data_IF_665639319011
#
_entry.id   IF_665639319011
#
_cell.length_a   1.000
_cell.length_b   1.000
_cell.length_c   1.000
_cell.angle_alpha   90.00
_cell.angle_beta   90.00
_cell.angle_gamma   90.00
#
_symmetry.space_group_name_H-M   'P 1'
#
loop_
_entity.id
_entity.type
_entity.pdbx_description
1 polymer ?
#
# COMPACT_ATOMS: atom_id res chain seq x y z
N UNK A 1 21.14 11.73 36.08
CA UNK A 1 21.49 11.68 35.28
C UNK A 1 20.69 9.88 34.68
N UNK A 2 20.38 8.96 35.46
CA UNK A 2 19.63 8.28 35.03
C UNK A 2 18.06 8.32 34.35
N UNK A 3 17.33 9.24 34.98
CA UNK A 3 16.20 9.97 34.46
C UNK A 3 16.20 9.98 32.95
N UNK A 4 17.08 11.23 33.07
CA UNK A 4 17.53 11.75 31.45
C UNK A 4 17.54 10.49 30.27
N UNK A 5 18.38 9.53 30.79
CA UNK A 5 18.87 8.74 29.85
C UNK A 5 17.45 7.62 29.61
N UNK A 6 16.45 7.59 30.61
CA UNK A 6 15.69 6.52 30.64
C UNK A 6 14.64 7.30 29.43
N UNK A 7 14.20 8.77 29.83
CA UNK A 7 13.53 9.27 29.08
C UNK A 7 13.92 9.28 27.35
N UNK A 8 15.16 9.42 27.53
CA UNK A 8 15.52 8.84 25.59
C UNK A 8 15.50 7.88 25.08
N UNK A 9 16.06 7.01 25.76
CA UNK A 9 15.22 5.79 25.21
C UNK A 9 14.05 5.90 25.20
N UNK A 10 13.07 6.15 25.79
CA UNK A 10 11.84 5.95 25.50
C UNK A 10 11.08 6.99 24.63
N UNK A 11 11.62 8.10 24.27
CA UNK A 11 11.44 9.18 23.62
C UNK A 11 11.67 8.70 22.21
N UNK A 12 13.10 8.40 21.99
CA UNK A 12 13.43 8.03 20.43
C UNK A 12 13.45 6.55 20.07
N UNK A 13 12.82 5.51 21.06
CA UNK A 13 12.04 3.97 20.43
C UNK A 13 10.68 4.14 20.18
N UNK A 14 9.79 5.54 20.76
CA UNK A 14 8.63 6.05 20.22
C UNK A 14 8.70 6.27 19.14
N UNK A 15 9.37 7.53 18.80
CA UNK A 15 10.12 8.39 17.36
C UNK A 15 10.28 6.95 16.64
N UNK A 16 11.06 6.18 16.78
CA UNK A 16 11.53 5.30 15.60
C UNK A 16 9.94 4.78 15.39
N UNK A 17 9.48 3.80 16.35
CA UNK A 17 8.05 3.01 16.17
C UNK A 17 7.47 3.74 14.97
N UNK A 18 6.51 5.02 15.54
CA UNK A 18 6.31 5.66 14.82
C UNK A 18 6.21 6.18 13.38
N UNK A 19 7.68 6.64 13.41
CA UNK A 19 7.80 6.59 12.05
C UNK A 19 8.34 5.35 10.84
N UNK A 20 9.00 4.28 11.24
CA UNK A 20 8.65 3.23 11.04
C UNK A 20 7.01 2.28 10.81
N UNK A 21 6.30 3.18 11.41
CA UNK A 21 4.84 2.93 11.24
C UNK A 21 4.35 3.39 10.36
N UNK A 22 3.88 4.17 10.30
CA UNK A 22 3.78 5.76 8.85
C UNK A 22 4.53 4.80 7.78
N UNK A 23 6.21 5.02 7.94
CA UNK A 23 6.49 4.88 6.84
C UNK A 23 5.96 3.33 6.15
N UNK A 24 5.59 2.62 6.82
CA UNK A 24 5.02 1.08 6.27
C UNK A 24 3.60 1.61 5.91
N UNK A 25 2.91 2.33 6.30
CA UNK A 25 1.70 2.32 5.84
C UNK A 25 1.58 3.35 4.51
N UNK A 26 2.65 3.95 4.12
CA UNK A 26 2.68 4.78 3.03
C UNK A 26 3.20 4.39 2.29
N UNK A 27 4.65 3.30 2.32
CA UNK A 27 4.70 2.39 1.51
C UNK A 27 4.22 0.95 1.02
N UNK A 28 3.22 0.85 1.55
CA UNK A 28 1.69 0.13 1.14
C UNK A 28 0.57 0.47 0.40
N UNK A 29 0.97 1.86 0.51
CA UNK A 29 -0.41 3.12 0.06
C UNK A 29 0.58 3.40 -1.77
N UNK A 30 2.03 3.82 -1.36
CA UNK A 30 2.64 3.76 -2.83
C UNK A 30 2.72 2.66 -4.16
N UNK A 31 2.95 1.51 -3.08
CA UNK A 31 3.19 0.16 -4.26
C UNK A 31 1.30 -0.06 -4.60
N UNK A 32 0.52 0.32 -3.70
CA UNK A 32 -1.06 -0.13 -3.77
C UNK A 32 -1.56 0.99 -5.13
N UNK A 33 -1.04 2.11 -5.16
CA UNK A 33 -1.29 3.05 -6.19
C UNK A 33 -0.44 3.20 -7.28
N UNK A 34 0.83 2.29 -7.74
CA UNK A 34 1.40 2.16 -8.56
C UNK A 34 0.45 1.12 -9.71
N UNK A 35 0.86 1.90 -10.99
CA UNK A 35 -0.10 1.39 -11.88
C UNK A 35 -0.17 0.14 -12.45
N UNK A 36 0.84 -0.91 -12.23
CA UNK A 36 0.51 -2.35 -12.10
C UNK A 36 -0.56 -2.79 -11.43
N UNK A 37 -0.72 -2.56 -9.96
CA UNK A 37 -0.79 -3.17 -8.83
C UNK A 37 -2.34 -2.28 -8.92
N UNK A 38 -2.83 -1.33 -9.06
CA UNK A 38 -4.00 -0.33 -8.81
C UNK A 38 -4.50 -0.99 -10.37
N UNK A 39 -4.26 -1.31 -11.60
CA UNK A 39 -4.62 -1.84 -12.74
C UNK A 39 -5.44 -2.84 -12.86
N UNK A 40 -4.43 -3.93 -11.99
CA UNK A 40 -5.15 -5.20 -11.42
C UNK A 40 -6.05 -5.21 -10.71
N UNK A 41 -6.27 -4.42 -9.84
CA UNK A 41 -7.10 -4.39 -8.48
C UNK A 41 -8.86 -4.12 -9.02
N UNK A 42 -8.28 -2.50 -10.25
CA UNK A 42 -9.66 -2.12 -11.11
C UNK A 42 -9.95 -2.59 -11.93
N UNK A 43 -8.93 -3.62 -13.11
CA UNK A 43 -9.82 -4.74 -13.52
C UNK A 43 -10.32 -5.75 -13.42
N UNK A 44 -9.91 -6.37 -12.45
CA UNK A 44 -10.55 -7.52 -11.45
C UNK A 44 -11.68 -7.00 -10.82
N UNK A 45 -11.78 -5.87 -10.27
CA UNK A 45 -13.22 -5.35 -9.89
C UNK A 45 -14.13 -4.85 -10.79
N UNK A 46 -13.43 -4.48 -12.07
CA UNK A 46 -14.73 -3.97 -13.15
C UNK A 46 -15.77 -5.40 -13.61
N UNK A 47 -14.60 -6.37 -14.32
CA UNK A 47 -15.15 -7.48 -14.35
C UNK A 47 -16.07 -8.40 -13.88
N UNK A 48 -15.44 -8.14 -11.86
CA UNK A 48 -16.51 -9.37 -11.19
C UNK A 48 -18.15 -7.86 -11.00
N UNK A 49 -18.41 -6.85 -11.24
CA UNK A 49 -18.99 -6.10 -11.32
C UNK A 49 -19.77 -6.39 -12.33
N UNK A 50 -19.27 -6.47 -14.07
CA UNK A 50 -20.06 -6.35 -14.85
C UNK A 50 -20.76 -7.63 -15.27
N UNK A 51 -19.81 -8.60 -15.26
CA UNK A 51 -20.72 -10.20 -15.28
C UNK A 51 -21.96 -10.60 -15.07
N UNK A 52 -22.81 -9.60 -14.30
CA UNK A 52 -24.14 -9.76 -13.87
C UNK A 52 -24.83 -9.09 -14.41
N UNK A 53 -24.37 -7.93 -15.32
CA UNK A 53 -25.51 -7.35 -16.25
C UNK A 53 -25.58 -6.88 -17.01
N UNK A 54 -24.32 -7.04 -17.96
CA UNK A 54 -24.44 -6.66 -19.25
C UNK A 54 -23.69 -7.88 -20.15
N UNK A 55 -24.48 -7.70 -21.20
CA UNK A 55 -24.20 -9.20 -22.43
C UNK A 55 -22.82 -8.35 -23.59
N UNK A 56 -21.97 -8.90 -23.02
CA UNK A 56 -20.55 -8.28 -23.56
C UNK A 56 -20.38 -8.60 -24.75
N UNK A 57 -20.74 -9.76 -25.36
CA UNK A 57 -20.70 -9.88 -26.69
C UNK A 57 -21.33 -9.08 -27.14
N UNK A 58 -22.76 -8.22 -27.40
CA UNK A 58 -23.52 -7.52 -27.51
C UNK A 58 -22.78 -6.02 -27.74
N UNK A 59 -21.83 -5.60 -27.27
CA UNK A 59 -20.92 -4.35 -27.07
C UNK A 59 -19.85 -4.73 -27.45
N UNK A 60 -19.37 -5.84 -27.87
CA UNK A 60 -17.80 -6.13 -28.74
C UNK A 60 -18.38 -5.77 -30.14
N UNK A 61 -19.34 -6.56 -30.20
CA UNK A 61 -19.84 -6.53 -31.66
C UNK A 61 -20.60 -5.06 -32.45
N UNK A 62 -20.98 -4.19 -31.28
CA UNK A 62 -21.21 -3.14 -31.92
C UNK A 62 -20.38 -2.26 -32.03
N UNK A 63 -19.08 -1.98 -31.14
CA UNK A 63 -17.80 -1.73 -30.70
C UNK A 63 -17.36 -2.08 -32.44
N UNK A 64 -16.93 -3.31 -32.74
CA UNK A 64 -15.89 -3.39 -33.65
C UNK A 64 -16.48 -3.19 -34.85
N UNK A 65 -18.13 -3.06 -35.02
CA UNK A 65 -18.53 -3.06 -36.13
C UNK A 65 -18.20 -1.53 -36.82
N UNK A 66 -18.60 -0.71 -35.51
CA UNK A 66 -18.35 1.18 -35.40
C UNK A 66 -16.67 1.26 -36.01
N UNK A 67 -15.90 0.52 -35.47
CA UNK A 67 -14.38 0.56 -35.67
C UNK A 67 -14.20 0.61 -37.44
N UNK A 68 -15.38 -0.60 -38.18
CA UNK A 68 -14.81 -0.48 -39.43
C UNK A 68 -15.19 0.73 -40.30
N UNK A 69 -16.04 1.60 -39.59
CA UNK A 69 -16.32 3.35 -40.00
C UNK A 69 -15.38 4.45 -39.77
N UNK A 70 -14.66 3.89 -38.43
CA UNK A 70 -14.05 5.25 -38.22
C UNK A 70 -12.22 4.97 -37.65
N UNK A 71 -11.70 5.40 -37.45
CA UNK A 71 -10.31 5.55 -36.87
C UNK A 71 -10.43 5.35 -35.08
N UNK A 72 -11.12 5.91 -34.85
CA UNK A 72 -11.51 6.44 -33.28
C UNK A 72 -12.72 6.36 -32.61
N UNK A 73 -13.12 5.82 -31.72
CA UNK A 73 -14.87 5.79 -31.43
C UNK A 73 -14.82 6.53 -29.52
N UNK A 74 -15.43 7.60 -29.75
CA UNK A 74 -15.33 7.85 -28.47
C UNK A 74 -17.00 7.39 -27.51
N UNK A 75 -16.42 6.69 -26.31
CA UNK A 75 -17.49 6.18 -25.48
C UNK A 75 -17.82 6.93 -24.23
N UNK A 76 -19.04 7.67 -24.23
CA UNK A 76 -18.96 8.73 -23.38
C UNK A 76 -19.35 7.69 -21.86
N UNK A 77 -18.44 8.02 -20.45
CA UNK A 77 -18.55 7.69 -19.09
C UNK A 77 -18.85 8.56 -18.43
N UNK A 78 -20.36 8.56 -17.62
CA UNK A 78 -20.60 9.71 -17.06
C UNK A 78 -20.29 11.37 -17.51
N UNK A 79 -19.31 12.14 -17.16
CA UNK A 79 -19.26 13.26 -17.68
C UNK A 79 -17.99 12.96 -18.70
N UNK A 80 -17.00 12.07 -18.76
CA UNK A 80 -15.58 11.83 -19.67
C UNK A 80 -15.89 11.01 -20.91
N UNK A 81 -15.06 11.47 -21.92
CA UNK A 81 -15.56 10.43 -22.85
C UNK A 81 -14.27 9.50 -23.06
N UNK A 82 -14.20 8.14 -23.64
CA UNK A 82 -13.12 7.23 -23.90
C UNK A 82 -12.84 7.18 -25.08
N UNK A 83 -11.48 7.66 -25.63
CA UNK A 83 -11.53 7.42 -27.06
C UNK A 83 -10.71 5.96 -26.85
N UNK A 84 -11.40 5.28 -27.96
CA UNK A 84 -10.64 4.03 -28.41
C UNK A 84 -9.91 4.08 -29.68
N UNK A 85 -9.32 3.75 -30.20
CA UNK A 85 -8.19 3.36 -31.24
C UNK A 85 -8.71 2.50 -31.76
N UNK A 86 -9.10 2.01 -32.82
CA UNK A 86 -9.66 1.13 -33.85
C UNK A 86 -8.69 0.03 -34.38
N UNK A 87 -7.89 0.27 -34.52
CA UNK A 87 -6.49 -0.70 -35.04
C UNK A 87 -6.34 -1.27 -33.43
N UNK A 88 -6.44 -0.78 -32.16
CA UNK A 88 -5.91 -1.89 -31.05
C UNK A 88 -7.27 -2.93 -30.72
N UNK A 89 -8.70 -2.07 -31.58
CA UNK A 89 -9.57 -3.09 -30.99
C UNK A 89 -9.85 -4.10 -32.02
N UNK A 90 -9.27 -4.26 -32.94
CA UNK A 90 -9.24 -5.18 -34.31
C UNK A 90 -8.56 -6.33 -33.69
N UNK A 91 -7.00 -5.92 -32.68
CA UNK A 91 -6.46 -7.07 -33.05
C UNK A 91 -6.77 -7.30 -31.92
N UNK A 92 -7.83 -7.46 -31.03
CA UNK A 92 -8.36 -7.71 -29.21
C UNK A 92 -9.63 -9.09 -29.79
N UNK A 93 -9.32 -9.81 -29.22
CA UNK A 93 -10.05 -10.94 -29.26
C UNK A 93 -11.48 -10.70 -28.36
N UNK A 94 -12.53 -11.24 -28.68
CA UNK A 94 -14.00 -11.29 -27.86
C UNK A 94 -13.88 -11.39 -26.65
N UNK A 95 -12.68 -12.45 -25.88
CA UNK A 95 -12.77 -13.00 -24.60
C UNK A 95 -11.56 -11.86 -23.70
N UNK A 96 -11.05 -11.24 -24.30
CA UNK A 96 -10.06 -10.31 -24.04
C UNK A 96 -10.58 -8.63 -23.94
N UNK A 97 -11.80 -8.61 -24.56
CA UNK A 97 -12.59 -7.20 -24.73
C UNK A 97 -13.10 -6.39 -23.55
N UNK A 98 -13.42 -7.28 -22.72
CA UNK A 98 -13.16 -6.69 -21.00
C UNK A 98 -12.52 -6.23 -20.58
N UNK A 99 -11.29 -6.93 -20.29
CA UNK A 99 -9.74 -6.50 -19.92
C UNK A 99 -9.57 -5.46 -20.28
N UNK A 100 -9.67 -5.30 -21.96
CA UNK A 100 -9.35 -3.73 -23.10
C UNK A 100 -9.81 -2.89 -22.15
N UNK A 101 -11.44 -2.99 -22.35
CA UNK A 101 -12.00 -1.60 -21.91
C UNK A 101 -11.85 -1.06 -20.56
N UNK A 102 -11.76 -2.29 -19.76
CA UNK A 102 -11.06 -2.03 -18.14
C UNK A 102 -9.83 -1.24 -18.08
N UNK A 103 -8.55 -1.76 -18.89
CA UNK A 103 -7.58 -1.23 -19.20
C UNK A 103 -7.61 0.54 -19.50
N UNK A 104 -8.61 1.00 -20.71
CA UNK A 104 -8.97 1.99 -20.99
C UNK A 104 -9.66 2.88 -19.87
N UNK A 105 -10.34 2.51 -19.84
CA UNK A 105 -11.18 3.18 -18.28
C UNK A 105 -10.23 3.75 -17.13
N UNK A 106 -9.04 2.48 -16.95
CA UNK A 106 -8.25 2.51 -16.02
C UNK A 106 -7.48 3.68 -16.61
N UNK A 107 -6.85 3.44 -17.22
CA UNK A 107 -5.89 4.81 -18.03
C UNK A 107 -6.59 5.77 -17.73
N UNK A 108 -7.40 6.19 -18.26
CA UNK A 108 -7.95 7.58 -18.45
C UNK A 108 -8.31 8.20 -16.85
N UNK A 109 -8.44 7.23 -16.16
CA UNK A 109 -8.54 7.65 -14.77
C UNK A 109 -7.40 7.83 -13.69
N UNK A 110 -6.31 7.16 -13.90
CA UNK A 110 -5.07 7.06 -13.58
C UNK A 110 -4.16 8.17 -14.10
N UNK A 111 -4.39 8.96 -15.28
CA UNK A 111 -3.58 9.94 -15.87
C UNK A 111 -4.42 10.88 -16.18
N UNK A 112 -5.07 10.92 -15.59
CA UNK A 112 -6.21 12.18 -15.31
C UNK A 112 -5.36 13.28 -14.88
N UNK A 113 -4.89 14.18 -15.36
CA UNK A 113 -4.06 15.56 -14.88
C UNK A 113 -5.10 16.46 -13.78
N UNK A 114 -4.53 17.09 -12.58
CA UNK A 114 -5.35 17.82 -11.70
C UNK A 114 -4.90 18.94 -11.54
N UNK A 115 -5.52 19.83 -11.87
CA UNK A 115 -5.38 21.35 -11.77
C UNK A 115 -5.36 22.07 -10.35
N UNK A 116 -4.66 20.72 -9.02
CA UNK A 116 -4.31 21.17 -8.15
C UNK A 116 -3.74 20.40 -7.24
N UNK A 117 -2.54 20.73 -6.56
CA UNK A 117 -1.42 19.68 -6.01
C UNK A 117 -2.48 18.65 -5.08
N UNK A 118 -1.99 17.26 -4.65
CA UNK A 118 -2.72 16.19 -4.12
C UNK A 118 -3.21 16.59 -2.87
N UNK A 119 -2.61 17.75 -1.45
CA UNK A 119 -3.06 18.54 -0.65
C UNK A 119 -4.21 19.38 -0.61
N UNK A 120 -4.00 20.65 -1.62
CA UNK A 120 -5.29 21.63 -2.05
C UNK A 120 -6.58 20.48 -2.49
N UNK A 121 -6.49 19.30 -3.41
CA UNK A 121 -7.14 18.87 -4.07
C UNK A 121 -8.24 18.20 -3.12
N UNK A 122 -7.33 17.44 -1.43
CA UNK A 122 -8.49 16.64 -0.76
C UNK A 122 -8.61 18.08 0.20
N UNK A 123 -8.02 19.28 0.42
CA UNK A 123 -8.48 20.13 1.13
C UNK A 123 -10.03 20.84 0.68
N UNK A 124 -10.44 20.58 -0.56
CA UNK A 124 -11.41 21.15 -1.56
C UNK A 124 -12.72 20.14 -1.08
N UNK A 125 -12.68 19.31 -0.86
CA UNK A 125 -13.33 18.29 0.01
C UNK A 125 -14.17 17.62 -1.21
N UNK A 126 -14.23 18.00 -2.25
CA UNK A 126 -15.10 17.18 -3.56
C UNK A 126 -14.50 15.84 -3.32
N UNK A 127 -15.89 14.97 -3.48
CA UNK A 127 -15.62 13.55 -4.18
C UNK A 127 -14.80 13.11 -5.18
N UNK A 128 -14.90 13.71 -6.30
CA UNK A 128 -13.98 13.74 -7.41
C UNK A 128 -12.38 13.84 -7.39
N UNK A 129 -12.32 14.90 -6.37
CA UNK A 129 -10.95 14.94 -6.01
C UNK A 129 -9.80 14.04 -4.92
N UNK A 130 -10.91 13.17 -4.27
CA UNK A 130 -10.91 12.30 -3.69
C UNK A 130 -9.68 11.11 -4.66
N UNK A 131 -10.37 10.95 -5.50
CA UNK A 131 -9.85 10.09 -6.59
C UNK A 131 -8.14 10.19 -7.39
N UNK A 132 -7.90 11.44 -6.69
CA UNK A 132 -6.36 12.26 -7.07
C UNK A 132 -5.23 11.06 -6.06
N UNK A 133 -6.13 10.43 -5.07
CA UNK A 133 -4.94 9.54 -4.33
C UNK A 133 -4.89 8.51 -5.28
N UNK A 134 -5.32 7.65 -6.11
CA UNK A 134 -5.83 6.80 -6.78
C UNK A 134 -4.73 6.84 -7.93
N UNK A 135 -4.39 8.00 -8.32
CA UNK A 135 -3.92 8.48 -9.48
C UNK A 135 -2.19 8.39 -9.55
N UNK A 136 -1.60 9.06 -10.81
CA UNK A 136 -0.14 8.86 -11.09
C UNK A 136 0.48 10.24 -10.03
N UNK A 137 -0.42 11.19 -10.18
CA UNK A 137 -0.19 11.84 -9.23
C UNK A 137 -0.37 11.90 -7.74
N UNK A 138 -0.87 10.71 -7.08
CA UNK A 138 -1.20 10.47 -5.96
C UNK A 138 -0.06 9.50 -5.52
N UNK A 139 0.46 8.57 -6.45
CA UNK A 139 1.60 7.48 -6.17
C UNK A 139 3.06 8.02 -6.15
N UNK A 140 3.33 9.25 -7.55
CA UNK A 140 4.31 10.54 -6.98
C UNK A 140 4.29 11.30 -5.73
N UNK A 141 3.01 11.46 -5.23
CA UNK A 141 2.91 12.16 -3.92
C UNK A 141 3.51 11.24 -2.14
N UNK A 142 2.94 9.93 -2.80
CA UNK A 142 3.14 8.78 -1.71
C UNK A 142 4.74 8.42 -1.43
N UNK A 143 5.43 8.32 -3.02
CA UNK A 143 6.77 7.91 -3.36
C UNK A 143 7.77 9.37 -2.44
N UNK A 144 7.22 10.32 -3.02
CA UNK A 144 7.85 11.80 -1.98
C UNK A 144 7.66 11.36 -1.12
N UNK A 145 6.83 11.63 0.06
CA UNK A 145 6.69 10.94 1.42
C UNK A 145 7.42 10.14 1.77
N UNK A 146 7.29 8.67 1.25
CA UNK A 146 8.57 7.79 1.70
C UNK A 146 9.78 7.93 1.60
N UNK A 147 10.35 8.74 0.89
CA UNK A 147 12.28 8.98 0.73
C UNK A 147 11.99 9.94 2.10
N UNK A 148 11.00 10.64 2.37
CA UNK A 148 11.10 11.28 3.86
C UNK A 148 11.52 10.79 5.15
N UNK A 149 10.12 9.51 5.25
CA UNK A 149 10.07 8.96 5.84
C UNK A 149 11.18 7.99 6.48
N UNK A 150 11.77 7.68 5.69
CA UNK A 150 12.86 6.77 5.26
C UNK A 150 14.05 7.38 5.65
N UNK A 151 14.43 8.59 5.95
CA UNK A 151 15.61 10.06 6.39
C UNK A 151 15.09 9.98 7.62
N UNK A 152 14.13 10.24 8.12
CA UNK A 152 13.44 10.14 9.16
C UNK A 152 13.62 9.04 10.37
N UNK A 153 13.03 7.61 9.61
CA UNK A 153 12.98 6.02 10.11
C UNK A 153 14.51 5.86 10.72
N UNK A 154 15.35 5.86 9.80
CA UNK A 154 17.21 5.81 9.67
C UNK A 154 17.75 6.96 11.04
N UNK A 155 17.45 8.15 10.62
CA UNK A 155 17.99 9.00 12.08
C UNK A 155 17.26 8.66 13.46
N UNK A 156 16.01 8.42 13.56
CA UNK A 156 15.04 8.06 14.92
C UNK A 156 15.83 6.73 14.99
N UNK A 157 16.34 5.54 14.10
CA UNK A 157 17.03 4.50 14.64
C UNK A 157 18.16 4.36 14.99
N UNK A 158 19.23 5.72 13.88
CA UNK A 158 20.82 5.54 14.92
C UNK A 158 20.60 6.46 16.02
N UNK A 159 19.87 7.14 16.48
CA UNK A 159 19.41 8.06 17.64
C UNK A 159 19.08 6.85 18.67
N UNK A 160 18.41 5.94 18.76
CA UNK A 160 17.78 4.89 19.79
C UNK A 160 18.92 4.42 19.71
N UNK A 161 19.63 3.73 18.63
CA UNK A 161 21.27 2.84 18.91
C UNK A 161 22.05 3.40 19.73
N UNK A 162 22.49 4.86 19.62
CA UNK A 162 23.23 5.29 20.31
C UNK A 162 22.94 5.99 22.05
N UNK A 163 22.05 5.23 22.13
CA UNK A 163 21.28 5.87 23.15
C UNK A 163 21.45 4.43 24.24
N UNK A 164 21.77 3.41 23.55
CA UNK A 164 21.35 1.76 24.23
C UNK A 164 23.10 1.49 24.30
N UNK A 165 23.59 1.37 25.61
CA UNK A 165 25.08 1.01 25.78
C UNK A 165 25.91 0.05 25.40
N UNK A 166 24.72 -1.06 25.86
CA UNK A 166 25.57 -2.41 25.58
C UNK A 166 24.53 -3.44 23.82
N UNK A 167 25.43 -3.80 23.33
CA UNK A 167 25.16 -4.67 22.30
C UNK A 167 23.63 -5.00 22.43
N UNK A 168 23.53 -5.87 23.73
CA UNK A 168 22.54 -6.83 24.14
C UNK A 168 21.10 -6.01 24.35
N UNK A 169 20.90 -4.93 24.99
CA UNK A 169 20.43 -3.30 24.71
C UNK A 169 19.63 -3.07 23.42
N UNK A 170 20.89 -3.27 22.62
CA UNK A 170 20.34 -2.84 21.27
C UNK A 170 19.36 -3.50 20.84
N UNK A 171 20.09 -5.03 20.63
CA UNK A 171 19.56 -6.05 19.90
C UNK A 171 17.83 -6.19 20.95
N UNK A 172 17.70 -6.29 22.32
CA UNK A 172 16.60 -6.23 22.67
C UNK A 172 15.51 -4.90 22.43
N UNK A 173 16.27 -3.90 22.27
CA UNK A 173 15.42 -2.72 22.52
C UNK A 173 15.14 -2.48 20.59
N UNK A 174 15.78 -2.85 19.51
CA UNK A 174 15.39 -3.17 18.49
C UNK A 174 14.33 -4.14 17.77
N UNK A 175 14.77 -4.96 19.11
CA UNK A 175 13.74 -6.18 18.54
C UNK A 175 12.71 -5.93 19.69
N UNK A 176 11.92 -5.30 20.68
CA UNK A 176 10.75 -4.73 20.80
C UNK A 176 10.40 -3.59 20.03
N UNK A 177 10.90 -2.58 19.27
CA UNK A 177 10.13 -1.77 18.40
C UNK A 177 9.67 -2.49 17.60
N UNK A 178 10.57 -3.29 16.87
CA UNK A 178 9.82 -4.16 15.72
C UNK A 178 8.82 -4.67 15.92
N UNK A 179 9.23 -5.61 17.02
CA UNK A 179 7.94 -6.20 17.54
C UNK A 179 6.81 -5.73 17.41
N UNK A 180 6.66 -4.82 18.25
CA UNK A 180 5.21 -3.96 18.35
C UNK A 180 5.21 -2.97 17.00
N UNK A 181 5.87 -2.74 16.57
CA UNK A 181 5.38 -2.19 15.53
C UNK A 181 4.50 -3.15 14.14
N UNK A 182 5.33 -4.66 14.16
CA UNK A 182 4.92 -5.68 13.61
C UNK A 182 3.50 -6.31 14.16
N UNK A 183 3.43 -6.35 15.61
CA UNK A 183 1.70 -6.65 16.00
C UNK A 183 0.79 -5.76 15.37
N UNK A 184 0.76 -4.43 14.44
CA UNK A 184 0.01 -3.79 13.70
C UNK A 184 -0.92 -4.90 12.65
N UNK A 185 0.08 -6.16 12.19
CA UNK A 185 -0.22 -6.90 11.17
C UNK A 185 -1.40 -7.60 11.78
N UNK A 186 -1.61 -8.22 12.93
CA UNK A 186 -2.85 -8.55 13.76
C UNK A 186 -4.10 -7.79 13.86
N UNK A 187 -3.64 -6.49 14.37
CA UNK A 187 -4.59 -5.73 14.27
C UNK A 187 -5.07 -5.14 12.81
N UNK A 188 -4.73 -5.26 12.05
CA UNK A 188 -5.02 -4.65 10.33
C UNK A 188 -6.37 -6.13 9.89
N UNK A 189 -5.11 -7.60 10.49
CA UNK A 189 -5.80 -8.75 10.15
C UNK A 189 -7.50 -8.87 10.52
N UNK A 190 -6.99 -8.48 12.19
CA UNK A 190 -8.35 -9.05 12.96
C UNK A 190 -9.83 -8.14 12.81
N UNK A 191 -9.19 -6.40 12.91
CA UNK A 191 -10.14 -5.50 12.16
C UNK A 191 -10.68 -5.56 11.09
N UNK A 192 -9.93 -6.00 9.74
CA UNK A 192 -10.51 -6.32 8.91
C UNK A 192 -11.76 -7.45 8.84
N UNK A 193 -11.09 -8.73 9.41
CA UNK A 193 -12.32 -10.07 9.69
C UNK A 193 -13.40 -9.46 10.34
N UNK A 194 -13.41 -8.46 11.53
CA UNK A 194 -14.43 -7.81 12.85
C UNK A 194 -15.33 -6.86 11.93
N UNK A 195 -14.31 -5.90 11.06
CA UNK A 195 -15.27 -4.74 10.32
C UNK A 195 -16.42 -5.14 8.98
N UNK A 196 -15.46 -6.23 8.56
CA UNK A 196 -15.88 -6.17 7.03
C UNK A 196 -17.56 -7.76 7.17
N UNK A 197 -18.40 -7.52 6.46
CA UNK A 197 -19.35 -8.43 5.92
C UNK A 197 -18.31 -9.86 5.21
N UNK A 198 -19.17 -11.03 5.79
CA UNK A 198 -18.27 -12.35 5.28
C UNK A 198 -18.68 -12.10 3.66
N UNK A 199 -19.44 -11.59 2.69
CA UNK A 199 -19.52 -11.78 1.31
C UNK A 199 -18.30 -10.99 0.62
N UNK A 200 -17.47 -9.61 1.60
CA UNK A 200 -16.63 -8.52 1.27
C UNK A 200 -15.55 -9.27 1.61
N UNK A 201 -14.94 -10.32 2.63
CA UNK A 201 -14.24 -10.76 3.16
C UNK A 201 -13.58 -11.67 2.06
N UNK A 202 -14.07 -12.39 1.45
CA UNK A 202 -14.13 -13.78 0.34
C UNK A 202 -13.62 -13.31 -1.10
N UNK A 203 -14.20 -11.47 -1.25
CA UNK A 203 -13.21 -11.11 -2.38
C UNK A 203 -11.94 -10.80 -2.30
N UNK A 204 -11.53 -11.29 -3.56
CA UNK A 204 -9.91 -11.77 -3.70
C UNK A 204 -9.18 -10.40 -3.73
N UNK A 205 -9.97 -9.46 -4.37
CA UNK A 205 -9.49 -8.09 -4.48
C UNK A 205 -8.84 -7.44 -3.32
N UNK A 206 -10.22 -7.65 -2.28
CA UNK A 206 -9.81 -6.84 -0.65
C UNK A 206 -8.52 -7.66 0.03
N UNK A 207 -8.58 -9.37 -0.48
CA UNK A 207 -8.02 -10.20 0.44
C UNK A 207 -6.36 -9.39 -0.41
N UNK A 208 -5.93 -9.38 -1.51
CA UNK A 208 -4.91 -8.80 -2.13
C UNK A 208 -4.48 -7.48 -1.55
N UNK A 209 -5.63 -6.49 -1.46
CA UNK A 209 -5.66 -4.93 -1.06
C UNK A 209 -4.87 -5.19 0.73
N UNK A 210 -5.50 -6.28 1.14
CA UNK A 210 -5.35 -6.06 2.67
C UNK A 210 -3.73 -7.08 2.73
N UNK A 211 -3.73 -7.79 2.03
CA UNK A 211 -2.21 -8.56 1.23
C UNK A 211 -0.60 -7.62 1.56
N UNK A 212 -1.18 -6.55 0.71
CA UNK A 212 -0.34 -5.44 0.66
C UNK A 212 0.20 -5.04 2.17
N UNK A 213 -1.31 -4.26 2.50
CA UNK A 213 -0.65 -3.64 3.62
C UNK A 213 -0.11 -4.54 4.95
N UNK A 214 -0.62 -6.22 4.70
CA UNK A 214 -0.41 -6.42 6.25
C UNK A 214 1.14 -7.25 6.15
N UNK A 215 1.60 -7.46 4.91
CA UNK A 215 2.84 -8.75 4.42
C UNK A 215 4.11 -7.83 5.08
N UNK A 216 4.37 -6.26 5.12
CA UNK A 216 5.52 -5.55 5.59
C UNK A 216 5.20 -5.76 6.93
N UNK A 217 4.32 -5.59 7.66
CA UNK A 217 3.86 -5.80 8.88
C UNK A 217 4.45 -6.89 9.97
N UNK A 218 4.35 -7.68 8.85
CA UNK A 218 4.73 -9.69 8.99
C UNK A 218 5.77 -10.07 9.60
N UNK A 219 6.69 -9.37 7.87
CA UNK A 219 8.01 -9.70 7.82
C UNK A 219 8.92 -8.71 9.31
N UNK A 220 8.27 -7.35 9.57
CA UNK A 220 8.83 -6.78 10.64
C UNK A 220 8.82 -7.41 12.17
N UNK A 221 7.69 -7.80 12.06
CA UNK A 221 7.29 -8.78 13.30
C UNK A 221 7.94 -10.33 13.90
N UNK A 222 8.28 -11.32 12.20
CA UNK A 222 9.15 -11.94 12.56
C UNK A 222 10.86 -11.45 13.17
N UNK A 223 10.99 -10.94 12.53
CA UNK A 223 12.58 -10.23 11.99
C UNK A 223 12.74 -9.38 13.57
N UNK A 224 11.45 -9.08 14.56
CA UNK A 224 11.38 -8.38 15.60
C UNK A 224 11.36 -9.54 16.61
N UNK A 225 11.16 -10.64 16.67
CA UNK A 225 11.10 -11.51 17.58
C UNK A 225 12.46 -12.67 17.63
N UNK A 226 13.26 -12.74 16.13
CA UNK A 226 14.65 -13.03 16.14
C UNK A 226 15.77 -12.06 17.09
N UNK A 227 15.67 -10.77 16.64
CA UNK A 227 15.86 -9.83 17.51
C UNK A 227 16.03 -10.25 18.89
N UNK A 228 14.88 -10.50 19.29
CA UNK A 228 14.36 -10.62 20.91
C UNK A 228 14.99 -11.82 21.36
N UNK A 229 14.26 -12.92 20.55
CA UNK A 229 15.47 -14.38 20.95
C UNK A 229 16.99 -13.83 20.71
N UNK A 230 17.79 -13.12 19.87
CA UNK A 230 19.30 -12.95 20.16
C UNK A 230 19.54 -12.29 21.32
N UNK A 231 18.93 -11.15 21.79
CA UNK A 231 19.36 -9.82 22.77
C UNK A 231 19.10 -10.90 24.29
N UNK A 232 18.26 -11.59 24.05
CA UNK A 232 18.17 -12.40 25.19
C UNK A 232 18.78 -13.57 25.96
N UNK A 233 19.22 -14.33 24.52
CA UNK A 233 20.81 -15.52 24.35
C UNK A 233 22.14 -14.37 25.17
N UNK A 234 22.29 -13.23 24.03
CA UNK A 234 23.27 -12.83 24.37
C UNK A 234 23.25 -12.18 26.51
N UNK A 235 22.46 -11.79 26.58
CA UNK A 235 22.02 -11.86 28.35
C UNK A 235 22.32 -13.15 29.10
N UNK A 236 21.92 -13.94 28.78
CA UNK A 236 21.62 -15.23 29.28
C UNK A 236 23.79 -16.09 29.08
N UNK A 237 24.11 -15.74 28.27
CA UNK A 237 25.61 -16.17 28.14
C UNK A 237 26.45 -14.90 28.92
N UNK A 238 26.12 -13.72 28.70
CA UNK A 238 26.98 -12.81 29.67
C UNK A 238 26.38 -13.10 31.39
N UNK A 239 25.67 -13.34 31.52
CA UNK A 239 25.78 -13.56 32.94
C UNK A 239 25.92 -15.05 33.69
N UNK A 240 25.81 -16.01 32.49
CA UNK A 240 26.52 -17.17 33.04
C UNK A 240 28.35 -17.18 33.17
N UNK A 241 28.77 -16.34 32.17
CA UNK A 241 30.20 -15.86 32.56
C UNK A 241 30.39 -15.18 33.69
N UNK A 242 29.89 -14.37 33.80
CA UNK A 242 30.21 -13.47 35.32
C UNK A 242 29.57 -14.43 36.68
N UNK A 243 28.54 -15.11 36.66
CA UNK A 243 28.57 -15.95 37.90
C UNK A 243 30.05 -17.31 38.27
N UNK A 244 30.85 -17.27 37.03
CA UNK A 244 32.09 -18.48 37.25
C UNK A 244 33.24 -17.56 37.50
N UNK A 245 33.07 -16.87 37.79
CA UNK A 245 34.52 -15.32 38.44
C UNK A 245 33.99 -14.78 39.43
#
# INVERSE_FOLDING_TARGET
MRFLRSFGKFALGSLFSLSLTLLLLISSLSQLTEYSNLKKIFSEALIEIRTKEVNITEAYHLIKYACKTQERINLPIDNDTIELNCSQVEKVEERDFLNFLATKIFEKFYFKEYPCSVIECLKKGDERNFLIIFSKEGNLFFKKIQNYLILITAASCTGFILVLENWQERAKGLGKVLFSTGLFYFIIKYSYSFFLPAQVREIKIVQDIINVFTQNFLYLFIFGILLLILGYSLSYQKRKVKGRK
#
